data_IF_708529589649
#
_entry.id   IF_708529589649
#
_cell.length_a   1.000
_cell.length_b   1.000
_cell.length_c   1.000
_cell.angle_alpha   90.00
_cell.angle_beta   90.00
_cell.angle_gamma   90.00
#
_symmetry.space_group_name_H-M   'P 1'
#
loop_
_entity.id
_entity.type
_entity.pdbx_description
1 polymer ?
#
# COMPACT_ATOMS: atom_id res chain seq x y z
N UNK A 1 -22.38 -15.02 3.82
CA UNK A 1 -22.39 -13.75 4.98
C UNK A 1 -21.27 -13.14 3.77
N UNK A 2 -21.22 -11.52 3.85
CA UNK A 2 -20.37 -10.54 3.17
C UNK A 2 -18.87 -10.65 4.27
N UNK A 3 -17.90 -11.00 3.37
CA UNK A 3 -16.48 -10.77 4.24
C UNK A 3 -16.42 -10.24 5.51
N UNK A 4 -16.02 -9.81 6.64
CA UNK A 4 -15.99 -9.22 7.81
C UNK A 4 -14.72 -8.07 7.75
N UNK A 5 -14.92 -6.62 7.21
CA UNK A 5 -13.85 -5.80 7.26
C UNK A 5 -13.03 -5.73 8.50
N UNK A 6 -11.65 -5.73 7.94
CA UNK A 6 -10.41 -4.90 9.35
C UNK A 6 -10.82 -3.06 8.52
N UNK A 7 -11.40 -2.35 9.82
CA UNK A 7 -11.07 -1.27 9.91
C UNK A 7 -10.08 -0.27 10.88
N UNK A 8 -9.44 0.96 10.45
CA UNK A 8 -8.67 0.99 11.28
C UNK A 8 -9.48 2.70 11.31
N UNK A 9 -9.44 3.44 12.25
CA UNK A 9 -9.96 4.79 12.87
C UNK A 9 -9.31 5.61 13.49
N UNK A 10 -8.32 6.75 12.89
CA UNK A 10 -7.58 7.76 13.88
C UNK A 10 -7.79 9.04 13.75
N UNK A 11 -7.96 9.88 15.06
CA UNK A 11 -8.72 11.19 15.14
C UNK A 11 -7.73 11.87 16.00
N UNK A 12 -7.46 13.16 16.05
CA UNK A 12 -6.98 13.97 17.62
C UNK A 12 -7.82 14.13 18.43
N UNK A 13 -7.50 13.91 19.89
CA UNK A 13 -8.45 13.89 20.69
C UNK A 13 -7.27 14.62 21.57
N UNK A 14 -7.51 15.36 22.45
CA UNK A 14 -6.92 16.40 23.63
C UNK A 14 -5.39 16.77 22.57
N UNK A 15 -5.58 16.67 21.66
CA UNK A 15 -3.69 16.96 21.12
C UNK A 15 -2.90 15.92 20.69
N UNK A 16 -3.54 14.31 21.19
CA UNK A 16 -3.14 13.59 20.69
C UNK A 16 -3.47 12.84 19.81
N UNK A 17 -3.23 11.62 18.75
CA UNK A 17 -3.71 10.49 17.71
C UNK A 17 -4.44 9.45 18.61
N UNK A 18 -5.52 9.30 18.45
CA UNK A 18 -6.00 8.37 19.15
C UNK A 18 -7.07 7.30 17.76
N UNK A 19 -7.04 6.21 18.48
CA UNK A 19 -7.72 5.13 17.78
C UNK A 19 -9.12 5.53 18.26
N UNK A 20 -9.91 5.59 17.02
CA UNK A 20 -11.56 5.60 17.29
C UNK A 20 -12.21 3.89 16.37
N UNK A 21 -11.58 3.52 15.92
CA UNK A 21 -11.79 2.21 15.34
C UNK A 21 -10.81 0.78 14.95
N UNK A 22 -10.48 -0.11 15.40
CA UNK A 22 -9.66 -0.66 15.18
C UNK A 22 -10.11 -2.50 15.30
N UNK A 23 -11.03 -2.79 14.46
CA UNK A 23 -11.49 -3.58 14.14
C UNK A 23 -10.82 -4.83 13.27
N UNK A 24 -10.73 -6.15 13.84
CA UNK A 24 -10.26 -7.21 13.62
C UNK A 24 -10.96 -7.96 12.23
N UNK A 25 -10.60 -7.73 10.84
CA UNK A 25 -11.26 -8.22 9.76
C UNK A 25 -11.53 -9.79 10.03
N UNK A 26 -11.94 -10.32 8.86
CA UNK A 26 -12.01 -12.11 8.40
C UNK A 26 -10.32 -12.77 8.41
N UNK A 27 -9.28 -11.28 7.79
CA UNK A 27 -8.19 -11.98 7.35
C UNK A 27 -7.04 -11.34 8.05
N UNK A 28 -7.21 -10.36 8.51
CA UNK A 28 -6.54 -9.09 9.42
C UNK A 28 -6.71 -8.60 10.49
N UNK A 29 -5.69 -8.46 11.38
CA UNK A 29 -6.21 -7.34 12.66
C UNK A 29 -4.87 -6.25 12.79
N UNK A 30 -5.43 -5.27 12.75
CA UNK A 30 -4.64 -4.26 13.45
C UNK A 30 -4.49 -4.17 14.94
N UNK A 31 -3.01 -4.03 14.80
CA UNK A 31 -2.58 -4.06 16.07
C UNK A 31 -1.59 -2.47 16.80
N UNK A 32 -1.85 -1.72 17.33
CA UNK A 32 -1.12 -1.06 17.77
C UNK A 32 0.15 -1.02 18.03
N UNK A 33 1.18 -0.02 17.38
CA UNK A 33 2.85 -0.12 17.67
C UNK A 33 2.88 1.54 18.16
N UNK A 34 3.47 1.38 19.39
CA UNK A 34 3.67 1.92 20.30
C UNK A 34 5.52 2.47 19.69
N UNK A 35 6.17 3.69 19.59
CA UNK A 35 7.19 4.13 19.40
C UNK A 35 7.77 3.65 20.82
N UNK A 36 8.78 3.42 21.16
CA UNK A 36 9.47 3.87 21.74
C UNK A 36 10.57 4.73 22.29
N UNK A 37 10.60 5.59 22.83
CA UNK A 37 11.32 7.09 22.82
C UNK A 37 12.53 6.34 22.40
N UNK A 38 13.55 6.99 21.59
CA UNK A 38 14.61 7.06 21.29
C UNK A 38 15.83 8.04 22.12
N UNK A 39 16.84 7.99 22.10
CA UNK A 39 18.33 8.19 22.61
C UNK A 39 18.31 9.96 22.06
N UNK A 40 17.22 10.39 21.61
CA UNK A 40 17.84 11.98 21.10
C UNK A 40 16.70 12.88 21.56
N UNK A 41 15.91 12.25 22.88
CA UNK A 41 15.07 13.08 23.60
C UNK A 41 14.00 13.69 23.52
N UNK A 42 13.71 13.87 22.33
CA UNK A 42 12.11 13.94 21.67
C UNK A 42 11.44 13.04 21.57
N UNK A 43 10.45 13.20 22.63
CA UNK A 43 9.22 12.20 22.87
C UNK A 43 8.69 11.62 21.35
N UNK A 44 7.65 11.09 21.13
CA UNK A 44 7.31 10.81 19.74
C UNK A 44 6.33 11.57 19.95
N UNK A 45 6.06 11.70 18.29
CA UNK A 45 5.39 12.93 17.97
C UNK A 45 3.98 12.66 18.24
N UNK A 46 3.10 13.40 19.20
CA UNK A 46 1.91 13.02 19.83
C UNK A 46 0.72 12.97 18.38
N UNK A 47 1.02 13.81 17.42
CA UNK A 47 -0.33 13.62 16.35
C UNK A 47 -0.01 12.32 15.40
N UNK A 48 0.98 11.53 15.84
CA UNK A 48 1.53 10.28 14.81
C UNK A 48 0.62 9.21 15.79
N UNK A 49 -0.09 8.17 14.92
CA UNK A 49 -0.17 7.08 15.78
C UNK A 49 0.34 5.91 14.59
N UNK A 50 0.54 4.71 14.99
CA UNK A 50 1.42 3.70 13.99
C UNK A 50 0.64 2.08 14.50
N UNK A 51 0.46 1.51 13.34
CA UNK A 51 -0.72 0.60 13.48
C UNK A 51 0.44 -1.09 12.57
N UNK A 52 0.10 -2.49 13.19
CA UNK A 52 0.71 -3.31 12.42
C UNK A 52 -0.50 -3.97 11.97
N UNK A 53 -0.76 -4.54 10.45
CA UNK A 53 -1.91 -5.09 10.15
C UNK A 53 -1.23 -6.39 9.61
N UNK A 54 -1.77 -7.52 10.49
CA UNK A 54 -1.17 -8.70 10.86
C UNK A 54 -2.15 -9.97 9.96
N UNK A 55 -1.60 -10.36 9.56
CA UNK A 55 -2.62 -11.68 8.54
C UNK A 55 -2.90 -12.89 9.77
N UNK A 56 -3.97 -13.06 10.11
CA UNK A 56 -4.60 -13.97 11.48
C UNK A 56 -4.93 -15.07 10.52
N UNK A 57 -5.12 -15.35 9.46
CA UNK A 57 -5.33 -16.59 8.65
C UNK A 57 -4.94 -16.81 7.13
N UNK A 58 -4.67 -17.68 6.67
CA UNK A 58 -4.49 -18.32 5.16
C UNK A 58 -5.23 -17.15 4.59
N UNK A 59 -4.62 -16.60 3.48
CA UNK A 59 -5.48 -15.64 2.68
C UNK A 59 -5.17 -15.15 1.00
N UNK A 60 -6.03 -14.95 0.64
CA UNK A 60 -5.95 -14.64 -1.19
C UNK A 60 -5.38 -16.35 -1.72
N UNK A 61 -6.81 -17.22 -1.00
CA UNK A 61 -7.20 -18.22 -1.83
C UNK A 61 -8.14 -17.96 -2.67
N UNK A 62 -8.58 -18.47 -3.24
CA UNK A 62 -9.28 -18.52 -4.94
C UNK A 62 -11.20 -18.09 -4.03
N UNK A 63 -11.80 -17.10 -3.93
CA UNK A 63 -12.68 -16.45 -3.19
C UNK A 63 -12.52 -15.73 -2.15
N UNK A 64 -11.44 -15.23 -2.03
CA UNK A 64 -11.30 -14.77 -0.96
C UNK A 64 -11.70 -12.98 -0.78
N UNK A 65 -12.21 -12.76 -0.11
CA UNK A 65 -12.48 -11.15 -0.22
C UNK A 65 -11.95 -10.24 0.61
N UNK A 66 -10.97 -9.77 0.97
CA UNK A 66 -10.00 -8.86 1.88
C UNK A 66 -10.78 -7.57 1.81
N UNK A 67 -10.90 -7.15 2.74
CA UNK A 67 -11.35 -5.66 2.79
C UNK A 67 -10.96 -5.26 3.63
N UNK A 68 -10.36 -3.86 3.68
CA UNK A 68 -9.46 -2.97 4.61
C UNK A 68 -10.07 -1.40 4.41
N UNK A 69 -10.60 -1.11 5.48
CA UNK A 69 -11.36 0.24 5.54
C UNK A 69 -10.85 1.25 6.67
N UNK A 70 -10.21 2.51 6.07
CA UNK A 70 -9.10 3.38 6.56
C UNK A 70 -10.10 4.94 6.87
N UNK A 71 -9.54 5.36 8.13
CA UNK A 71 -9.73 6.72 8.05
C UNK A 71 -8.83 7.25 9.18
N UNK A 72 -8.67 8.43 8.43
CA UNK A 72 -7.99 9.61 9.04
C UNK A 72 -8.17 10.73 9.16
N UNK A 73 -8.45 10.92 10.58
CA UNK A 73 -8.91 12.28 10.95
C UNK A 73 -7.78 13.65 10.59
N UNK A 74 -8.23 14.44 10.59
CA UNK A 74 -7.66 15.83 10.90
C UNK A 74 -6.60 16.25 10.93
N UNK A 75 -5.09 16.66 10.77
CA UNK A 75 -4.11 16.77 10.89
C UNK A 75 -3.38 16.03 12.35
N UNK A 76 -3.93 14.55 12.05
CA UNK A 76 -3.40 12.96 11.98
C UNK A 76 -2.63 12.32 11.13
N UNK A 77 -1.32 12.25 11.21
CA UNK A 77 -0.62 10.72 10.69
C UNK A 77 -0.91 9.45 11.32
N UNK A 78 -1.41 8.82 10.77
CA UNK A 78 -1.54 7.30 10.31
C UNK A 78 -0.38 6.51 9.61
N UNK A 79 0.21 5.55 10.64
CA UNK A 79 1.94 4.68 9.63
C UNK A 79 0.56 3.57 9.66
N UNK A 80 0.62 2.77 8.72
CA UNK A 80 0.35 1.24 8.26
C UNK A 80 1.30 0.85 8.24
N UNK A 81 1.81 0.08 8.68
CA UNK A 81 2.92 -1.14 8.61
C UNK A 81 2.23 -2.78 8.58
N UNK A 82 2.96 -3.40 7.47
CA UNK A 82 2.91 -4.73 7.46
C UNK A 82 4.22 -5.62 7.76
N UNK A 83 3.73 -6.30 8.83
CA UNK A 83 5.30 -6.73 9.24
C UNK A 83 5.70 -7.89 8.72
N UNK A 84 4.81 -8.47 7.60
CA UNK A 84 5.04 -9.74 6.69
C UNK A 84 4.52 -9.26 5.41
N UNK A 85 5.21 -9.87 4.36
CA UNK A 85 4.87 -9.84 2.98
C UNK A 85 3.66 -11.36 3.03
N UNK A 86 2.93 -11.13 1.61
CA UNK A 86 1.84 -12.14 1.43
C UNK A 86 1.94 -12.65 0.02
N UNK A 87 1.00 -14.38 -0.16
CA UNK A 87 1.57 -14.94 -0.85
C UNK A 87 0.14 -14.92 -1.03
N UNK A 88 -0.27 -14.48 -2.84
CA UNK A 88 -1.83 -15.10 -3.38
C UNK A 88 -1.62 -16.94 -3.59
N UNK A 89 -2.11 -17.83 -3.68
CA UNK A 89 -2.10 -18.92 -3.76
C UNK A 89 -3.05 -19.51 -5.30
N UNK A 90 -2.64 -20.32 -5.62
CA UNK A 90 -3.24 -21.32 -6.51
C UNK A 90 -5.14 -21.26 -5.87
N UNK A 91 -5.88 -20.27 -7.14
CA UNK A 91 -7.42 -19.79 -6.95
C UNK A 91 -7.73 -21.13 -7.24
N UNK A 92 -7.47 -22.21 -8.27
CA UNK A 92 -8.70 -22.70 -8.84
C UNK A 92 -9.02 -22.19 -10.17
N UNK A 93 -8.94 -20.81 -10.88
CA UNK A 93 -9.98 -20.13 -11.98
C UNK A 93 -10.50 -19.44 -10.82
N UNK A 94 -10.59 -19.51 -9.65
CA UNK A 94 -11.76 -18.52 -8.76
C UNK A 94 -10.94 -17.01 -8.46
N UNK A 95 -11.52 -16.57 -8.39
CA UNK A 95 -10.86 -14.79 -7.98
C UNK A 95 -11.06 -14.85 -7.13
N UNK A 96 -9.87 -13.94 -6.19
CA UNK A 96 -9.89 -13.87 -5.02
C UNK A 96 -9.51 -11.95 -5.02
N UNK A 97 -10.00 -10.99 -3.70
CA UNK A 97 -10.04 -9.38 -4.05
C UNK A 97 -9.01 -9.18 -2.69
N UNK A 98 -8.24 -7.93 -3.40
CA UNK A 98 -7.78 -7.46 -2.22
C UNK A 98 -8.46 -5.91 -2.14
N UNK A 99 -8.99 -5.37 -1.26
CA UNK A 99 -9.88 -3.96 -1.34
C UNK A 99 -9.03 -3.03 -0.22
N UNK A 100 -8.78 -2.01 -0.82
CA UNK A 100 -8.41 -0.93 0.22
C UNK A 100 -9.42 0.25 0.17
N UNK A 101 -10.19 0.64 0.57
CA UNK A 101 -11.01 1.80 0.88
C UNK A 101 -10.55 2.70 2.06
N UNK A 102 -9.59 4.14 1.76
CA UNK A 102 -9.25 5.03 2.33
C UNK A 102 -9.94 6.49 2.22
N UNK A 103 -10.08 7.08 3.89
CA UNK A 103 -10.30 8.49 3.84
C UNK A 103 -9.24 9.45 4.59
N UNK A 104 -8.81 10.13 3.98
CA UNK A 104 -7.77 11.27 4.94
C UNK A 104 -8.07 12.66 4.74
N UNK A 105 -8.69 13.32 5.58
CA UNK A 105 -8.99 14.15 6.54
C UNK A 105 -8.23 15.66 5.96
N UNK A 106 -8.76 17.01 6.23
CA UNK A 106 -7.99 18.13 6.48
C UNK A 106 -6.65 17.93 6.82
N UNK A 107 -5.56 18.07 6.38
CA UNK A 107 -4.01 17.74 6.56
C UNK A 107 -3.34 16.92 7.15
N UNK A 108 -4.74 15.46 7.35
CA UNK A 108 -4.01 14.07 7.66
C UNK A 108 -3.30 13.80 7.21
N UNK A 109 -2.57 12.78 7.35
CA UNK A 109 -1.92 12.03 6.60
C UNK A 109 -1.25 10.51 6.78
N UNK A 110 -1.73 9.50 5.67
CA UNK A 110 -1.42 8.04 5.35
C UNK A 110 -0.42 7.43 5.04
N UNK A 111 0.56 6.66 5.71
CA UNK A 111 1.69 6.55 5.34
C UNK A 111 1.52 5.11 5.24
N UNK A 112 1.79 4.21 4.04
CA UNK A 112 1.42 2.93 3.89
C UNK A 112 2.79 2.28 3.19
N UNK A 113 3.77 1.61 4.51
CA UNK A 113 4.56 0.65 3.81
C UNK A 113 4.36 -0.62 3.61
N UNK A 114 3.82 -0.66 2.17
CA UNK A 114 3.25 -2.24 2.20
C UNK A 114 4.16 -3.46 1.70
N UNK A 115 4.24 -4.35 2.15
CA UNK A 115 5.32 -5.50 2.36
C UNK A 115 4.85 -6.42 1.22
N UNK A 116 6.33 -6.85 0.40
CA UNK A 116 5.44 -7.81 -0.93
C UNK A 116 4.64 -8.80 -1.47
N UNK A 117 4.14 -8.38 -2.03
CA UNK A 117 3.24 -9.44 -2.40
C UNK A 117 3.35 -10.77 -3.40
N UNK A 118 3.79 -11.57 -3.70
CA UNK A 118 3.86 -12.89 -4.36
C UNK A 118 2.84 -13.46 -4.84
N UNK A 119 2.54 -13.36 -6.18
CA UNK A 119 1.41 -14.14 -6.76
C UNK A 119 2.00 -14.89 -7.63
N UNK A 120 1.79 -16.52 -6.53
CA UNK A 120 2.32 -17.38 -7.17
C UNK A 120 1.20 -18.20 -8.35
N UNK A 121 2.15 -18.94 -8.54
CA UNK A 121 1.38 -20.31 -9.98
C UNK A 121 -0.35 -20.17 -9.29
N UNK A 122 -1.32 -20.52 -10.70
CA UNK A 122 -2.64 -20.29 -9.97
C UNK A 122 -3.33 -19.38 -9.80
N UNK A 123 -2.69 -18.25 -8.82
CA UNK A 123 -3.42 -17.13 -8.53
C UNK A 123 -4.25 -16.52 -9.47
N UNK A 124 -5.38 -16.10 -9.32
CA UNK A 124 -5.97 -14.86 -9.81
C UNK A 124 -6.54 -13.99 -8.64
N UNK A 125 -5.80 -12.45 -8.88
CA UNK A 125 -6.04 -11.37 -7.98
C UNK A 125 -6.65 -10.56 -8.83
N UNK A 126 -7.51 -9.90 -8.00
CA UNK A 126 -7.70 -8.36 -7.96
C UNK A 126 -7.37 -7.74 -6.72
N UNK A 127 -6.50 -6.45 -6.89
CA UNK A 127 -6.00 -5.40 -6.13
C UNK A 127 -6.53 -4.57 -6.93
N UNK A 128 -7.12 -3.68 -5.67
CA UNK A 128 -8.19 -2.52 -5.63
C UNK A 128 -7.72 -1.78 -4.10
N UNK A 129 -7.32 -0.25 -4.71
CA UNK A 129 -6.53 0.86 -3.91
C UNK A 129 -7.75 1.71 -4.26
N UNK A 130 -8.30 2.10 -2.83
CA UNK A 130 -9.23 3.66 -3.50
C UNK A 130 -8.76 4.73 -2.03
N UNK A 131 -7.87 6.13 -2.09
CA UNK A 131 -7.97 6.97 -1.33
C UNK A 131 -8.70 8.03 -1.84
N UNK A 132 -8.96 8.48 -0.86
CA UNK A 132 -9.61 9.96 -0.88
C UNK A 132 -9.06 10.99 -0.10
N UNK A 133 -8.61 11.93 -0.48
CA UNK A 133 -7.72 13.14 -0.08
C UNK A 133 -8.44 14.50 0.51
N UNK A 134 -8.86 15.03 1.14
CA UNK A 134 -9.45 16.44 1.48
C UNK A 134 -8.26 17.68 1.27
N UNK A 135 -8.44 18.54 2.00
CA UNK A 135 -7.73 19.51 1.69
C UNK A 135 -6.18 19.55 2.76
N UNK A 136 -5.46 19.63 1.80
CA UNK A 136 -4.10 19.65 2.35
C UNK A 136 -3.88 17.69 3.05
N UNK A 137 -4.19 17.02 2.59
CA UNK A 137 -4.36 15.42 3.08
C UNK A 137 -3.23 14.89 2.22
N UNK A 138 -2.26 13.99 3.03
CA UNK A 138 -1.20 13.67 2.37
C UNK A 138 -1.58 11.50 2.33
N UNK A 139 -0.88 11.40 1.06
CA UNK A 139 -0.51 9.54 0.77
C UNK A 139 1.08 9.12 0.00
N UNK A 140 1.55 8.86 1.29
CA UNK A 140 2.77 8.08 1.02
C UNK A 140 2.36 6.30 0.57
N UNK A 141 2.19 6.20 -0.04
CA UNK A 141 1.69 4.59 -0.43
C UNK A 141 3.62 3.63 -1.15
N UNK A 142 3.65 2.42 -0.76
CA UNK A 142 4.63 1.87 -1.45
C UNK A 142 3.99 0.33 -1.35
N UNK A 143 4.56 -0.32 -2.59
CA UNK A 143 3.88 -1.68 -3.30
C UNK A 143 4.84 -2.02 -4.13
N UNK A 144 5.07 -3.51 -3.35
CA UNK A 144 5.75 -4.50 -4.01
C UNK A 144 5.32 -5.11 -4.68
N UNK A 145 5.25 -5.89 -5.70
CA UNK A 145 4.22 -6.92 -6.66
C UNK A 145 5.26 -8.07 -7.32
N UNK A 146 5.45 -9.22 -7.01
CA UNK A 146 6.27 -10.18 -7.54
C UNK A 146 5.58 -10.87 -7.80
N UNK A 147 6.30 -11.61 -9.09
CA UNK A 147 5.69 -12.66 -9.82
C UNK A 147 5.92 -13.57 -9.90
N UNK A 148 5.21 -14.91 -9.43
CA UNK A 148 5.69 -15.93 -8.99
C UNK A 148 6.64 -15.91 -8.21
N UNK A 149 6.81 -17.62 -7.16
CA UNK A 149 7.62 -17.79 -6.70
C UNK A 149 9.20 -18.45 -7.14
N UNK A 150 10.12 -17.85 -6.60
CA UNK A 150 11.49 -18.59 -7.54
C UNK A 150 10.88 -20.38 -8.09
N UNK A 151 11.30 -20.09 -9.40
CA UNK A 151 11.06 -21.15 -10.35
C UNK A 151 9.84 -21.27 -11.02
N UNK A 152 8.64 -20.73 -9.96
CA UNK A 152 7.42 -20.43 -10.56
C UNK A 152 6.53 -19.68 -11.95
N UNK A 153 5.78 -20.36 -12.39
CA UNK A 153 5.08 -19.30 -12.86
C UNK A 153 4.28 -18.38 -12.52
N UNK A 154 4.31 -17.26 -13.01
CA UNK A 154 3.00 -16.09 -12.45
C UNK A 154 1.70 -16.43 -12.43
N UNK A 155 1.30 -16.26 -11.41
CA UNK A 155 -0.26 -16.32 -11.71
C UNK A 155 -0.78 -14.90 -12.09
N UNK A 156 -2.20 -14.68 -12.10
CA UNK A 156 -3.44 -13.56 -12.73
C UNK A 156 -2.86 -12.41 -11.88
N UNK A 157 -2.56 -11.49 -12.07
CA UNK A 157 -2.90 -10.52 -11.03
C UNK A 157 -3.55 -9.01 -12.18
N UNK A 158 -4.64 -8.59 -11.27
CA UNK A 158 -4.55 -7.06 -12.02
C UNK A 158 -4.85 -5.99 -10.86
N UNK A 159 -3.86 -5.06 -10.60
CA UNK A 159 -3.88 -4.09 -9.43
C UNK A 159 -4.94 -2.60 -10.37
N UNK A 160 -5.22 -2.12 -9.71
CA UNK A 160 -5.79 -0.58 -9.92
C UNK A 160 -5.66 0.11 -8.36
N UNK A 161 -5.24 1.53 -8.52
CA UNK A 161 -5.01 2.70 -7.75
C UNK A 161 -5.79 3.54 -8.03
N UNK A 162 -6.17 4.14 -7.01
CA UNK A 162 -7.39 5.31 -7.59
C UNK A 162 -7.38 6.57 -6.55
N UNK A 163 -6.97 7.82 -6.49
CA UNK A 163 -6.70 8.44 -5.56
C UNK A 163 -7.41 9.68 -5.73
N UNK A 164 -8.16 10.36 -5.46
CA UNK A 164 -9.00 11.26 -5.57
C UNK A 164 -8.75 12.43 -4.44
N UNK A 165 -8.95 13.73 -4.88
CA UNK A 165 -9.04 15.13 -3.61
C UNK A 165 -9.96 16.28 -4.47
N UNK A 166 -9.85 17.23 -3.62
CA UNK A 166 -10.69 18.13 -3.49
C UNK A 166 -10.87 18.84 -5.07
N UNK A 167 -9.98 18.63 -6.07
CA UNK A 167 -10.37 19.40 -7.31
C UNK A 167 -10.55 18.34 -8.29
N UNK A 168 -10.75 17.37 -7.80
CA UNK A 168 -10.57 15.67 -8.99
C UNK A 168 -9.64 14.74 -8.70
N UNK A 169 -9.68 13.99 -9.71
CA UNK A 169 -8.67 12.80 -9.35
C UNK A 169 -6.78 13.42 -9.23
N UNK A 170 -6.16 12.47 -8.63
CA UNK A 170 -4.62 12.71 -8.87
C UNK A 170 -3.75 11.67 -9.36
N UNK A 171 -4.63 10.57 -8.88
CA UNK A 171 -4.00 9.05 -9.61
C UNK A 171 -4.96 8.44 -10.68
N UNK A 172 -4.85 7.87 -11.18
CA UNK A 172 -5.83 6.41 -11.90
C UNK A 172 -4.54 6.09 -12.79
N UNK A 173 -4.12 4.59 -11.95
CA UNK A 173 -3.16 3.15 -12.36
C UNK A 173 -4.66 2.25 -12.62
N UNK A 174 -4.40 1.46 -13.74
CA UNK A 174 -4.98 0.14 -14.01
C UNK A 174 -3.53 -0.86 -14.45
N UNK A 175 -2.95 -1.47 -13.86
CA UNK A 175 -2.13 -2.86 -13.79
C UNK A 175 -2.35 -3.83 -14.48
N UNK A 176 -2.80 -4.15 -15.58
CA UNK A 176 -3.24 -5.36 -16.17
C UNK A 176 -1.71 -6.19 -15.63
N UNK A 177 -2.30 -7.41 -15.07
CA UNK A 177 -0.76 -8.70 -15.64
C UNK A 177 -1.76 -10.25 -15.52
N UNK A 178 -2.56 -9.98 -16.81
CA UNK A 178 -3.08 -11.49 -17.00
C UNK A 178 -2.58 -11.47 -18.43
N UNK A 179 -3.18 -13.05 -18.44
CA UNK A 179 -2.89 -13.65 -19.85
C UNK A 179 -1.17 -13.30 -20.65
N UNK A 180 -1.43 -13.41 -21.91
CA UNK A 180 0.30 -13.34 -22.26
C UNK A 180 0.61 -11.99 -22.23
N UNK A 181 0.06 -11.20 -22.92
CA UNK A 181 0.14 -9.69 -22.56
C UNK A 181 1.25 -8.83 -21.54
N UNK A 182 1.13 -9.42 -20.45
CA UNK A 182 1.75 -8.99 -18.95
C UNK A 182 3.52 -8.99 -19.31
N UNK A 183 3.84 -9.99 -20.24
CA UNK A 183 5.35 -10.26 -20.42
C UNK A 183 5.68 -9.60 -21.71
N UNK A 184 4.89 -9.01 -22.68
CA UNK A 184 5.30 -7.61 -22.99
C UNK A 184 6.45 -6.36 -23.01
N UNK A 185 7.20 -5.82 -23.38
CA UNK A 185 8.36 -5.49 -23.14
C UNK A 185 7.66 -4.30 -22.59
N UNK A 186 6.76 -3.40 -23.24
CA UNK A 186 5.70 -2.52 -22.82
C UNK A 186 5.15 -2.15 -21.52
N UNK A 187 5.20 -3.26 -20.70
CA UNK A 187 4.62 -4.04 -19.66
C UNK A 187 5.55 -4.59 -18.57
N UNK A 188 6.40 -5.20 -18.43
CA UNK A 188 6.87 -5.83 -17.62
C UNK A 188 8.40 -6.66 -17.86
N UNK A 189 7.64 -7.11 -19.41
CA UNK A 189 9.21 -7.88 -20.27
C UNK A 189 9.74 -9.13 -19.44
N UNK A 190 10.71 -9.72 -19.28
CA UNK A 190 11.20 -10.33 -18.49
C UNK A 190 11.31 -10.44 -16.86
N UNK A 191 11.00 -9.02 -16.47
CA UNK A 191 11.39 -8.71 -15.06
C UNK A 191 10.32 -9.68 -14.08
N UNK A 192 10.62 -9.47 -13.18
CA UNK A 192 9.74 -10.64 -12.10
C UNK A 192 9.17 -9.40 -11.01
N UNK A 193 9.65 -8.64 -10.76
CA UNK A 193 9.59 -6.95 -9.65
C UNK A 193 9.02 -6.24 -9.98
N UNK A 194 8.14 -5.60 -9.27
CA UNK A 194 7.72 -3.86 -9.92
C UNK A 194 7.43 -3.76 -8.42
N UNK A 195 8.26 -2.60 -8.43
CA UNK A 195 8.17 -1.68 -6.87
C UNK A 195 7.87 -0.33 -6.91
N UNK A 196 7.06 0.49 -6.20
CA UNK A 196 6.28 1.57 -6.61
C UNK A 196 6.08 1.91 -5.01
N UNK A 197 6.51 3.73 -5.18
CA UNK A 197 6.09 4.27 -3.76
C UNK A 197 5.55 5.73 -4.68
N UNK A 198 4.27 5.91 -4.18
CA UNK A 198 3.47 6.65 -4.67
C UNK A 198 2.76 8.09 -3.42
N UNK A 199 3.36 9.12 -3.64
CA UNK A 199 3.32 10.38 -3.01
C UNK A 199 2.30 11.53 -3.32
N UNK A 200 1.45 11.50 -3.25
CA UNK A 200 -0.03 12.26 -3.16
C UNK A 200 -0.88 13.65 -2.14
N UNK A 201 -0.94 14.56 -2.85
CA UNK A 201 -1.58 15.84 -1.69
C UNK A 201 -0.16 17.19 -1.41
N UNK A 202 0.77 16.38 -2.26
CA UNK A 202 2.07 17.25 -1.79
C UNK A 202 3.20 16.92 -2.90
N UNK A 203 4.05 17.74 -3.20
CA UNK A 203 5.49 17.86 -4.37
C UNK A 203 6.76 16.92 -3.35
N UNK A 204 6.74 15.70 -3.20
CA UNK A 204 7.85 15.05 -2.77
C UNK A 204 9.07 15.60 -3.02
N UNK A 205 9.86 15.66 -2.33
CA UNK A 205 11.34 15.59 -2.95
C UNK A 205 11.95 15.06 -3.92
N UNK A 206 12.96 15.98 -4.70
CA UNK A 206 13.37 14.76 -5.94
C UNK A 206 14.26 13.45 -5.70
N UNK A 207 14.57 12.48 -6.38
CA UNK A 207 15.33 11.37 -5.98
C UNK A 207 16.43 11.63 -6.20
N UNK A 208 17.84 12.16 -5.25
CA UNK A 208 18.71 12.02 -5.61
C UNK A 208 19.74 10.69 -5.59
N UNK A 209 20.53 9.97 -6.50
CA UNK A 209 21.17 9.07 -6.59
C UNK A 209 20.37 7.44 -6.14
N UNK A 210 18.69 7.55 -6.93
CA UNK A 210 17.75 6.43 -7.10
C UNK A 210 18.31 5.77 -7.86
N UNK A 211 17.58 4.03 -7.58
CA UNK A 211 18.20 3.73 -8.88
C UNK A 211 16.36 3.72 -9.96
N UNK A 212 15.24 4.18 -8.69
CA UNK A 212 13.70 4.65 -9.65
C UNK A 212 13.56 5.75 -10.89
N UNK A 213 12.85 5.30 -11.57
CA UNK A 213 12.18 6.25 -12.44
C UNK A 213 11.07 6.82 -11.99
N UNK A 214 11.23 8.57 -11.93
CA UNK A 214 10.22 9.28 -11.29
C UNK A 214 9.48 9.45 -12.12
N UNK A 215 7.89 9.76 -11.94
CA UNK A 215 6.64 10.02 -12.67
C UNK A 215 6.41 11.23 -12.25
N UNK A 216 6.20 12.12 -12.60
CA UNK A 216 5.39 13.48 -12.00
C UNK A 216 3.69 13.73 -12.10
N UNK A 217 3.19 13.64 -10.95
CA UNK A 217 1.75 13.88 -10.92
C UNK A 217 1.06 15.02 -11.71
N UNK A 218 0.25 15.22 -12.83
CA UNK A 218 -0.13 16.56 -13.25
C UNK A 218 -0.89 17.36 -12.30
N UNK A 219 -1.08 17.09 -11.08
CA UNK A 219 -1.91 17.72 -9.73
C UNK A 219 -1.31 17.65 -8.65
N UNK A 220 0.17 17.85 -9.02
CA UNK A 220 1.44 18.13 -7.89
C UNK A 220 1.30 16.68 -6.79
N UNK A 221 2.69 15.78 -7.05
CA UNK A 221 2.95 14.63 -6.76
C UNK A 221 3.81 13.75 -7.77
N UNK A 222 3.93 13.01 -6.94
CA UNK A 222 4.63 11.58 -7.82
C UNK A 222 4.81 10.94 -7.85
N UNK A 223 4.95 9.49 -8.71
CA UNK A 223 5.32 7.77 -8.37
C UNK A 223 6.50 7.71 -8.28
N UNK A 224 7.52 6.79 -8.00
CA UNK A 224 8.60 6.12 -8.19
C UNK A 224 8.52 4.72 -8.28
N UNK A 225 8.86 4.12 -9.77
CA UNK A 225 9.19 2.87 -9.68
C UNK A 225 10.55 2.03 -10.09
N UNK A 226 10.44 1.08 -10.07
CA UNK A 226 11.74 0.46 -10.02
C UNK A 226 11.17 -1.33 -10.56
N UNK A 227 11.77 -1.89 -12.11
CA UNK A 227 11.70 -2.68 -12.19
C UNK A 227 12.98 -3.66 -12.36
N UNK A 228 12.80 -4.71 -11.57
CA UNK A 228 13.74 -6.06 -11.30
C UNK A 228 13.38 -7.45 -11.07
N UNK A 229 14.59 -8.50 -11.13
CA UNK A 229 14.59 -9.82 -10.51
C UNK A 229 14.10 -10.27 -9.21
N UNK A 230 15.10 -9.16 -8.43
CA UNK A 230 14.97 -9.64 -6.88
C UNK A 230 13.65 -8.86 -5.92
N UNK A 231 13.12 -9.48 -5.35
CA UNK A 231 12.20 -8.90 -4.11
C UNK A 231 13.36 -8.05 -3.46
N UNK A 232 14.35 -8.34 -2.67
CA UNK A 232 14.77 -7.71 -1.61
C UNK A 232 15.32 -6.76 -2.29
N UNK A 233 16.04 -6.76 -3.79
CA UNK A 233 16.55 -5.43 -3.64
C UNK A 233 15.48 -4.00 -4.09
N UNK A 234 14.15 -4.69 -4.75
CA UNK A 234 13.22 -4.11 -4.82
C UNK A 234 12.94 -3.42 -3.46
N UNK A 235 12.70 -4.00 -2.07
CA UNK A 235 11.99 -3.51 -1.14
C UNK A 235 13.14 -2.30 -0.28
N UNK A 236 14.59 -2.62 -0.71
CA UNK A 236 15.69 -2.13 -0.28
C UNK A 236 15.47 -0.61 -0.91
N UNK A 237 15.17 -0.51 -2.02
CA UNK A 237 15.11 0.39 -2.60
C UNK A 237 13.75 1.61 -2.43
N UNK A 238 12.87 0.61 -2.54
CA UNK A 238 11.54 1.38 -2.33
C UNK A 238 11.34 2.30 -0.45
N UNK A 239 11.77 1.24 0.21
CA UNK A 239 11.72 1.70 1.42
C UNK A 239 13.03 3.05 1.74
N UNK A 240 13.97 2.97 0.56
CA UNK A 240 15.09 4.16 0.98
C UNK A 240 14.37 5.42 0.58
N UNK A 241 13.10 5.37 -0.87
CA UNK A 241 12.08 6.66 -1.48
C UNK A 241 11.41 6.44 -0.40
N UNK A 242 10.15 5.95 0.08
CA UNK A 242 9.52 6.00 1.02
C UNK A 242 9.53 6.22 2.21
N UNK A 243 11.07 6.35 2.88
CA UNK A 243 11.89 6.98 4.28
C UNK A 243 11.59 8.30 3.70
N UNK A 244 12.14 9.12 2.34
CA UNK A 244 12.70 10.00 2.37
C UNK A 244 11.41 10.79 1.80
N UNK A 245 10.33 10.51 1.50
CA UNK A 245 8.79 11.19 1.18
C UNK A 245 7.91 10.94 2.51
N UNK A 246 8.52 10.70 3.53
CA UNK A 246 7.07 10.60 4.82
C UNK A 246 7.57 11.38 5.38
#
# INVERSE_FOLDING_TARGET
MPARSTRIGVELAGGRASYTVLDQGQFLAPRPVHRVAGRSGTGPDPTHARVALIGISMMLLGGDDVLIEVSVGAGVTLEVVEPAGLVAYNAAGVQARWRLSATVADGGTLLWAGAPLVVAEGANVLRDTRVSLAAGARLVLQEVLVRGRTGESPGELRSSVRCSGPAGDLLYEDLDLTGDHRSAVGVLGGTRVLGAVTALGFTPPALERSSLTRFDTASGGAVARILADSAHHVTQQVEQVFAAWR
#
